data_IF_107106508314
#
_entry.id   IF_107106508314
#
_cell.length_a   1.000
_cell.length_b   1.000
_cell.length_c   1.000
_cell.angle_alpha   90.00
_cell.angle_beta   90.00
_cell.angle_gamma   90.00
#
_symmetry.space_group_name_H-M   'P 1'
#
loop_
_entity.id
_entity.type
_entity.pdbx_description
1 polymer ?
#
# COMPACT_ATOMS: atom_id res chain seq x y z
N UNK A 1 -15.04 -15.69 1.41
CA UNK A 1 -15.62 -14.61 0.23
C UNK A 1 -16.01 -13.17 0.46
N UNK A 2 -16.90 -13.04 1.22
CA UNK A 2 -17.28 -11.55 1.76
C UNK A 2 -16.71 -10.81 2.26
N UNK A 3 -15.76 -11.33 3.59
CA UNK A 3 -14.38 -10.43 3.56
C UNK A 3 -13.68 -10.03 2.63
N UNK A 4 -13.10 -10.31 1.49
CA UNK A 4 -12.00 -10.37 0.47
C UNK A 4 -13.24 -8.95 -0.58
N UNK A 5 -14.50 -9.26 -0.83
CA UNK A 5 -15.29 -8.31 -1.57
C UNK A 5 -15.52 -6.81 -0.64
N UNK A 6 -15.62 -7.38 0.64
CA UNK A 6 -15.43 -5.82 1.71
C UNK A 6 -14.42 -5.46 1.64
N UNK A 7 -13.02 -6.00 1.51
CA UNK A 7 -11.81 -5.11 1.31
C UNK A 7 -11.30 -4.35 -0.36
N UNK A 8 -12.17 -5.18 -0.88
CA UNK A 8 -12.23 -4.57 -2.34
C UNK A 8 -13.03 -3.17 -2.77
N UNK A 9 -13.95 -3.13 -1.98
CA UNK A 9 -15.05 -2.11 -1.80
C UNK A 9 -14.50 -1.00 -1.10
N UNK A 10 -14.12 -1.33 0.23
CA UNK A 10 -13.03 -0.46 0.58
C UNK A 10 -12.23 0.50 0.60
N UNK A 11 -11.26 -0.60 -0.53
CA UNK A 11 -10.10 0.03 -1.71
C UNK A 11 -10.82 0.88 -2.95
N UNK A 12 -11.91 0.40 -3.29
CA UNK A 12 -12.75 1.72 -4.27
C UNK A 12 -13.40 2.58 -3.67
N UNK A 13 -13.71 2.25 -2.65
CA UNK A 13 -13.92 3.66 -1.88
C UNK A 13 -12.54 4.69 -1.68
N UNK A 14 -11.74 3.91 -1.33
CA UNK A 14 -10.40 4.91 -0.85
C UNK A 14 -9.94 5.42 -2.56
N UNK A 15 -10.14 5.01 -3.59
CA UNK A 15 -9.73 6.27 -4.64
C UNK A 15 -10.98 7.29 -4.71
N UNK A 16 -11.62 6.93 -4.54
CA UNK A 16 -12.81 8.03 -4.09
C UNK A 16 -12.43 9.10 -3.40
N UNK A 17 -12.18 8.85 -1.78
CA UNK A 17 -11.95 9.72 -0.96
C UNK A 17 -11.01 10.53 -1.26
N UNK A 18 -9.63 9.72 -1.81
CA UNK A 18 -8.53 9.98 -2.26
C UNK A 18 -8.62 11.48 -2.96
N UNK A 19 -9.61 11.58 -3.97
CA UNK A 19 -10.59 12.68 -4.55
C UNK A 19 -10.31 13.99 -3.52
N UNK A 20 -10.82 14.10 -2.80
CA UNK A 20 -11.45 15.17 -1.56
C UNK A 20 -10.25 15.30 -0.60
N UNK A 21 -8.91 14.49 -0.99
CA UNK A 21 -7.92 14.92 0.13
C UNK A 21 -6.97 15.85 -0.35
N UNK A 22 -6.78 17.23 0.08
CA UNK A 22 -6.03 18.54 -0.39
C UNK A 22 -4.91 17.97 0.31
N UNK A 23 -4.05 19.06 -0.62
CA UNK A 23 -2.74 18.80 -0.21
C UNK A 23 -2.30 19.99 1.00
N UNK A 24 -1.75 19.25 1.78
CA UNK A 24 -1.40 20.08 2.86
C UNK A 24 -0.06 21.21 2.99
N UNK A 25 -0.69 22.45 2.83
CA UNK A 25 0.35 23.45 2.62
C UNK A 25 1.29 24.15 3.37
N UNK A 26 1.28 23.80 4.83
CA UNK A 26 1.99 23.69 5.98
C UNK A 26 3.36 22.39 6.01
N UNK A 27 3.20 21.32 5.10
CA UNK A 27 3.60 19.97 5.42
C UNK A 27 4.01 19.74 3.80
N UNK A 28 4.97 21.14 2.94
CA UNK A 28 5.51 21.08 2.04
C UNK A 28 4.70 20.60 1.02
N UNK A 29 3.39 20.73 1.16
CA UNK A 29 2.17 20.16 -0.06
C UNK A 29 2.18 18.58 0.15
N UNK A 30 2.85 18.20 1.00
CA UNK A 30 2.79 16.28 1.53
C UNK A 30 1.31 16.26 1.37
N UNK A 31 0.79 14.79 0.72
CA UNK A 31 -0.67 14.42 0.23
C UNK A 31 -0.82 12.97 1.04
N UNK A 32 -1.84 12.65 1.48
CA UNK A 32 -2.21 11.65 2.07
C UNK A 32 -2.69 10.63 1.01
N UNK A 33 -1.77 9.37 1.02
CA UNK A 33 -2.10 8.49 -0.22
C UNK A 33 -2.86 7.15 0.36
N UNK A 34 -4.13 7.62 0.38
CA UNK A 34 -5.25 7.13 0.89
C UNK A 34 -5.21 5.78 -0.09
N UNK A 35 -5.37 5.73 -1.26
CA UNK A 35 -5.39 4.19 -1.97
C UNK A 35 -4.23 3.17 -1.38
N UNK A 36 -2.87 3.74 -1.59
CA UNK A 36 -1.55 3.36 -0.95
C UNK A 36 -2.03 2.19 0.46
N UNK A 37 -2.11 3.63 1.43
CA UNK A 37 -2.10 2.98 2.57
C UNK A 37 -3.63 2.09 3.02
N UNK A 38 -4.38 1.73 2.10
CA UNK A 38 -5.42 0.86 2.07
C UNK A 38 -5.30 -0.25 1.79
N UNK A 39 -4.33 -0.15 0.50
CA UNK A 39 -3.81 -1.32 0.03
C UNK A 39 -3.10 -1.98 0.69
N UNK A 40 -2.07 -1.41 1.38
CA UNK A 40 -0.87 -1.67 2.09
C UNK A 40 -1.62 -2.56 3.57
N UNK A 41 -2.84 -1.98 4.13
CA UNK A 41 -3.22 -2.51 5.58
C UNK A 41 -4.45 -3.52 4.70
N UNK A 42 -4.86 -3.59 3.56
CA UNK A 42 -5.24 -4.77 2.92
C UNK A 42 -4.53 -5.99 2.69
N UNK A 43 -3.12 -5.98 2.16
CA UNK A 43 -2.20 -6.87 2.13
C UNK A 43 -2.06 -7.84 3.03
N UNK A 44 -1.95 -6.96 4.49
CA UNK A 44 -1.66 -7.47 6.25
C UNK A 44 -2.33 -8.34 6.11
N UNK A 45 -4.00 -8.23 5.73
CA UNK A 45 -5.25 -8.54 6.10
C UNK A 45 -5.17 -10.20 5.24
N UNK A 46 -5.50 -10.09 4.13
CA UNK A 46 -5.19 -11.00 2.92
C UNK A 46 -4.29 -12.37 2.88
N UNK A 47 -4.70 -13.56 2.30
CA UNK A 47 -3.12 -14.24 1.88
C UNK A 47 -2.73 -13.71 0.43
N UNK A 48 -1.68 -13.62 0.37
CA UNK A 48 -0.71 -13.88 -0.67
C UNK A 48 -1.19 -13.60 -2.23
N UNK A 49 -2.31 -14.63 -2.65
CA UNK A 49 -2.17 -14.93 -3.86
C UNK A 49 -3.39 -13.53 -3.93
N UNK A 50 -4.24 -13.65 -3.35
CA UNK A 50 -5.20 -12.36 -3.14
C UNK A 50 -4.71 -10.99 -3.19
N UNK A 51 -3.63 -11.15 -2.45
CA UNK A 51 -3.15 -9.88 -2.08
C UNK A 51 -2.53 -9.01 -3.30
N UNK A 52 -1.51 -10.36 -4.13
CA UNK A 52 -1.05 -10.18 -6.06
C UNK A 52 -2.02 -9.33 -6.85
N UNK A 53 -3.67 -10.42 -6.58
CA UNK A 53 -4.60 -9.86 -7.36
C UNK A 53 -5.13 -8.41 -6.98
N UNK A 54 -5.11 -7.93 -5.76
CA UNK A 54 -5.36 -6.79 -5.47
C UNK A 54 -4.01 -5.52 -6.11
N UNK A 55 -3.12 -6.13 -5.81
CA UNK A 55 -2.14 -5.19 -6.55
C UNK A 55 -2.30 -5.03 -7.79
N UNK A 56 -2.35 -5.74 -8.68
CA UNK A 56 -2.32 -5.94 -9.80
C UNK A 56 -3.80 -5.10 -10.31
N UNK A 57 -4.76 -5.17 -9.78
CA UNK A 57 -5.80 -4.23 -9.97
C UNK A 57 -5.96 -2.79 -9.53
N UNK A 58 -5.34 -2.90 -8.09
CA UNK A 58 -4.98 -1.34 -7.49
C UNK A 58 -4.10 -0.66 -8.42
N UNK A 59 -3.03 -0.85 -8.93
CA UNK A 59 -2.31 -0.30 -9.61
C UNK A 59 -2.10 -0.10 -11.21
N UNK A 60 -3.53 -1.11 -11.61
CA UNK A 60 -4.11 -0.83 -13.09
C UNK A 60 -4.92 0.26 -12.87
N UNK A 61 -5.27 0.37 -12.07
CA UNK A 61 -6.41 1.48 -11.49
C UNK A 61 -6.22 2.67 -11.59
N UNK A 62 -4.61 2.91 -10.91
CA UNK A 62 -3.92 4.08 -10.15
C UNK A 62 -3.26 4.53 -11.92
N UNK A 63 -2.65 3.22 -12.69
CA UNK A 63 -2.08 3.90 -13.90
C UNK A 63 -2.73 3.97 -14.86
N UNK A 64 -4.35 3.72 -15.47
CA UNK A 64 -5.21 4.48 -15.88
C UNK A 64 -5.83 5.36 -15.48
N UNK A 65 -5.57 5.55 -14.16
CA UNK A 65 -6.36 7.48 -13.71
C UNK A 65 -5.00 8.26 -13.98
N UNK A 66 -4.03 8.25 -13.68
CA UNK A 66 -2.86 8.98 -14.14
C UNK A 66 -1.93 8.31 -15.17
N UNK A 67 -2.73 8.19 -16.21
CA UNK A 67 -1.69 7.99 -17.70
C UNK A 67 -3.21 8.34 -18.80
N UNK A 68 -4.28 8.76 -18.69
CA UNK A 68 -5.45 8.92 -19.47
C UNK A 68 -4.91 10.58 -19.27
N UNK A 69 -4.80 11.09 -20.32
CA UNK A 69 -4.77 12.82 -20.89
C UNK A 69 -6.07 13.51 -20.42
N UNK A 70 -6.10 14.36 -19.35
CA UNK A 70 -7.82 14.52 -19.16
C UNK A 70 -7.51 16.33 -19.85
N UNK A 71 -6.23 16.76 -20.34
CA UNK A 71 -6.12 17.55 -21.03
C UNK A 71 -5.93 17.51 -22.75
N UNK A 72 -6.43 18.03 -23.50
CA UNK A 72 -6.18 17.95 -24.71
C UNK A 72 -4.80 19.06 -25.20
N UNK A 73 -3.75 18.03 -25.75
CA UNK A 73 -2.30 18.72 -25.67
C UNK A 73 -1.89 19.41 -25.13
N UNK A 74 -0.42 19.15 -25.25
CA UNK A 74 0.68 20.04 -24.44
C UNK A 74 1.42 19.57 -23.25
N UNK A 75 0.78 18.96 -22.10
CA UNK A 75 0.79 18.42 -20.76
C UNK A 75 1.20 16.89 -19.71
N UNK A 76 2.41 16.94 -20.16
CA UNK A 76 3.50 16.31 -19.32
C UNK A 76 3.22 14.57 -19.83
N UNK A 77 3.05 13.96 -20.53
CA UNK A 77 3.22 12.52 -20.27
C UNK A 77 3.01 11.67 -19.11
N UNK A 78 2.48 10.76 -19.14
CA UNK A 78 2.86 9.86 -17.97
C UNK A 78 3.97 9.50 -17.78
N UNK A 79 4.88 10.00 -16.73
CA UNK A 79 6.31 10.15 -17.08
C UNK A 79 7.10 8.33 -16.31
N UNK A 80 6.35 7.43 -15.57
CA UNK A 80 6.03 6.33 -15.01
C UNK A 80 5.47 5.70 -16.61
N UNK A 81 5.96 4.68 -17.13
CA UNK A 81 5.36 3.64 -17.78
C UNK A 81 4.02 2.74 -17.14
N UNK A 82 3.09 2.45 -17.92
CA UNK A 82 2.12 1.65 -17.39
C UNK A 82 2.64 0.35 -17.45
N UNK A 83 2.31 0.20 -16.21
CA UNK A 83 2.43 -1.13 -15.28
C UNK A 83 3.68 -1.59 -13.94
N UNK A 84 4.16 -0.48 -14.17
CA UNK A 84 5.17 0.03 -12.76
C UNK A 84 5.03 0.40 -11.67
N UNK A 85 3.02 0.79 -11.71
CA UNK A 85 2.76 0.92 -10.64
C UNK A 85 2.16 -0.52 -9.78
N UNK A 86 1.91 -1.13 -10.73
CA UNK A 86 1.32 -2.51 -10.44
C UNK A 86 2.03 -3.43 -9.78
N UNK A 87 3.55 -3.21 -10.48
CA UNK A 87 5.08 -3.94 -9.72
C UNK A 87 5.10 -3.56 -8.83
N UNK A 88 5.13 -2.41 -8.62
CA UNK A 88 5.65 -1.72 -6.77
C UNK A 88 4.47 -2.18 -6.01
N UNK A 89 3.20 -1.80 -6.13
CA UNK A 89 2.45 -2.62 -5.30
C UNK A 89 2.55 -3.70 -5.31
N UNK A 90 2.90 -4.91 -6.04
CA UNK A 90 2.98 -6.23 -6.24
C UNK A 90 4.57 -6.33 -4.79
N UNK A 91 5.46 -5.86 -5.46
CA UNK A 91 7.21 -5.51 -4.77
C UNK A 91 6.51 -5.41 -2.96
N UNK A 92 5.73 -4.24 -2.81
CA UNK A 92 5.60 -3.61 -1.26
C UNK A 92 4.31 -4.17 -0.51
N UNK A 93 3.25 -4.82 -1.24
CA UNK A 93 2.57 -5.68 -0.73
C UNK A 93 3.40 -7.09 -0.15
N UNK A 94 4.60 -7.56 -1.52
CA UNK A 94 5.03 -8.94 -0.70
C UNK A 94 5.87 -8.44 0.50
N UNK A 95 6.59 -7.28 0.81
CA UNK A 95 7.08 -6.88 1.90
C UNK A 95 6.49 -7.48 3.01
N UNK A 96 4.87 -6.86 3.08
CA UNK A 96 4.32 -6.38 4.34
C UNK A 96 3.67 -7.74 4.57
N UNK A 97 3.77 -8.79 3.85
CA UNK A 97 3.59 -10.15 4.07
C UNK A 97 4.07 -10.76 4.99
N UNK A 98 5.36 -10.71 5.49
CA UNK A 98 6.47 -10.99 6.23
C UNK A 98 6.10 -10.59 7.17
N UNK A 99 5.25 -9.55 7.83
CA UNK A 99 4.62 -9.12 8.74
C UNK A 99 3.35 -9.96 9.42
N UNK A 100 2.94 -10.29 8.91
CA UNK A 100 1.24 -10.61 9.08
C UNK A 100 1.65 -12.17 10.08
N UNK A 101 2.60 -12.79 10.41
CA UNK A 101 2.79 -13.31 11.34
C UNK A 101 2.48 -12.40 12.85
N UNK A 102 3.14 -11.71 12.61
CA UNK A 102 3.47 -10.71 13.92
C UNK A 102 2.24 -10.17 14.07
N UNK A 103 1.81 -9.55 13.34
CA UNK A 103 0.01 -8.68 13.36
C UNK A 103 -0.83 -9.72 13.97
N UNK A 104 -0.47 -11.38 14.02
CA UNK A 104 -1.76 -12.00 14.84
C UNK A 104 -1.13 -12.35 16.01
N UNK A 105 0.01 -11.72 16.57
CA UNK A 105 0.57 -11.46 18.01
C UNK A 105 0.24 -10.63 18.78
N UNK A 106 -0.60 -9.53 18.44
CA UNK A 106 -1.71 -8.72 18.92
C UNK A 106 -0.63 -6.89 19.36
N UNK A 107 0.46 -6.86 18.21
CA UNK A 107 1.21 -5.85 18.28
C UNK A 107 0.99 -4.89 16.84
N UNK A 108 -0.09 -3.58 16.63
CA UNK A 108 -0.64 -3.30 15.98
C UNK A 108 0.38 -2.20 15.55
N UNK A 109 1.24 -1.64 16.20
CA UNK A 109 2.54 -1.01 16.13
C UNK A 109 3.13 -1.24 14.62
N UNK A 110 3.26 -2.38 15.02
CA UNK A 110 4.64 -3.11 13.91
C UNK A 110 4.56 -2.76 12.01
N UNK A 111 2.87 -3.75 11.97
CA UNK A 111 2.30 -3.11 10.97
C UNK A 111 1.93 -1.97 10.55
N UNK A 112 1.95 -1.00 11.02
CA UNK A 112 1.33 0.21 11.07
C UNK A 112 3.01 0.94 10.64
N UNK A 113 3.77 0.88 11.16
CA UNK A 113 5.40 1.50 11.16
C UNK A 113 5.71 1.06 9.68
N UNK A 114 5.56 -0.47 9.08
CA UNK A 114 6.00 -0.98 8.23
C UNK A 114 5.35 -0.33 6.90
N UNK A 115 3.72 0.02 6.84
CA UNK A 115 3.05 1.06 6.11
C UNK A 115 3.74 1.95 6.16
N UNK A 116 4.70 2.80 6.72
CA UNK A 116 5.08 4.07 6.49
C UNK A 116 6.76 3.76 5.96
N UNK A 117 7.16 2.82 6.27
CA UNK A 117 8.02 2.84 5.62
C UNK A 117 8.53 2.15 3.71
N UNK A 118 7.27 1.20 4.11
CA UNK A 118 6.73 0.89 2.51
C UNK A 118 6.10 2.00 1.74
N UNK A 119 5.62 2.89 2.34
CA UNK A 119 5.03 4.05 1.91
C UNK A 119 6.10 5.06 1.42
N UNK A 120 7.15 5.42 1.98
CA UNK A 120 7.92 6.28 1.48
C UNK A 120 9.18 5.57 0.61
N UNK A 121 9.49 4.08 0.71
CA UNK A 121 10.33 3.55 -0.36
C UNK A 121 9.53 3.64 -1.68
N UNK A 122 8.36 3.21 -1.90
CA UNK A 122 7.33 3.21 -2.78
C UNK A 122 7.88 4.59 -3.77
N UNK A 123 7.84 5.94 -2.84
CA UNK A 123 8.03 7.16 -3.36
C UNK A 123 9.50 7.54 -3.72
N UNK A 124 10.46 6.94 -2.85
CA UNK A 124 11.99 7.05 -2.94
C UNK A 124 12.21 5.87 -4.60
N UNK A 125 11.49 5.13 -4.85
CA UNK A 125 11.84 3.90 -6.22
C UNK A 125 11.40 5.16 -7.15
N UNK A 126 9.74 5.52 -7.15
CA UNK A 126 9.12 5.98 -8.06
C UNK A 126 9.90 7.63 -8.48
N UNK A 127 10.46 8.25 -7.28
CA UNK A 127 11.46 8.95 -7.71
C UNK A 127 12.52 9.32 -8.91
N UNK A 128 13.05 7.87 -8.09
CA UNK A 128 14.09 7.88 -8.65
C UNK A 128 14.03 7.41 -10.48
N UNK A 129 12.80 6.45 -10.66
CA UNK A 129 12.93 6.00 -11.71
C UNK A 129 12.12 7.05 -12.54
N UNK A 130 11.20 7.71 -12.40
CA UNK A 130 11.08 9.41 -13.05
C UNK A 130 12.41 10.17 -13.47
N UNK A 131 13.32 10.44 -12.22
CA UNK A 131 14.39 11.33 -12.14
C UNK A 131 15.50 10.41 -13.41
N UNK A 132 15.64 9.34 -13.35
CA UNK A 132 16.61 8.67 -14.36
C UNK A 132 16.11 8.55 -15.53
N UNK A 133 14.63 8.43 -15.75
CA UNK A 133 13.76 8.92 -17.37
C UNK A 133 13.90 10.20 -18.03
N UNK A 134 13.89 11.15 -16.61
CA UNK A 134 14.01 12.99 -17.47
C UNK A 134 15.88 12.98 -17.76
N UNK A 135 16.58 11.84 -17.42
CA UNK A 135 17.77 12.40 -17.38
C UNK A 135 18.79 13.33 -16.17
N UNK A 136 18.08 13.36 -15.74
CA UNK A 136 18.90 14.42 -14.50
C UNK A 136 17.98 14.06 -12.87
N UNK A 137 18.80 13.92 -11.88
CA UNK A 137 18.75 14.06 -10.56
C UNK A 137 18.81 15.15 -9.55
N UNK A 138 17.27 16.22 -9.60
CA UNK A 138 17.21 17.07 -8.66
C UNK A 138 17.12 17.06 -7.64
N UNK A 139 17.88 15.93 -6.48
CA UNK A 139 17.85 15.83 -4.80
C UNK A 139 17.28 17.84 -4.50
N UNK A 140 16.24 18.26 -4.10
CA UNK A 140 15.89 19.17 -3.25
C UNK A 140 15.26 18.84 -2.00
N UNK A 141 15.90 19.81 -1.07
CA UNK A 141 15.86 19.09 0.41
C UNK A 141 14.02 19.12 1.10
N UNK A 142 13.19 20.27 -0.18
CA UNK A 142 12.03 20.11 0.32
C UNK A 142 10.86 19.21 -0.40
N UNK A 143 11.78 18.27 -1.52
CA UNK A 143 11.09 17.30 -2.03
C UNK A 143 11.49 15.91 -0.71
N UNK A 144 12.35 15.77 -0.27
CA UNK A 144 12.66 14.63 0.71
C UNK A 144 12.02 15.15 1.62
N UNK A 145 11.43 16.29 2.18
CA UNK A 145 10.40 16.36 3.56
C UNK A 145 9.03 16.28 2.83
N UNK A 146 8.95 16.85 1.33
CA UNK A 146 7.56 16.27 1.20
C UNK A 146 7.33 14.88 1.17
N UNK A 147 7.90 13.92 0.71
CA UNK A 147 8.16 12.78 0.61
C UNK A 147 8.02 12.12 2.20
N UNK A 148 8.83 12.59 2.97
CA UNK A 148 8.73 11.78 4.59
C UNK A 148 7.70 12.25 5.11
N UNK A 149 6.79 13.42 4.55
CA UNK A 149 5.83 14.05 5.40
C UNK A 149 4.31 12.84 4.83
N UNK A 150 4.70 13.03 3.73
CA UNK A 150 3.34 12.59 2.91
C UNK A 150 3.37 10.73 3.58
N UNK A 151 4.47 10.04 3.44
CA UNK A 151 4.78 8.83 4.18
C UNK A 151 4.45 9.19 6.00
N UNK A 152 4.59 9.59 6.54
CA UNK A 152 4.35 10.11 7.86
C UNK A 152 2.53 10.12 8.32
N UNK A 153 2.31 11.09 7.10
CA UNK A 153 0.44 11.58 7.15
C UNK A 153 -0.23 9.63 6.98
N UNK A 154 0.85 9.09 6.22
CA UNK A 154 -0.04 7.63 5.07
C UNK A 154 0.46 6.89 6.16
N UNK A 155 1.27 6.85 7.47
CA UNK A 155 1.12 5.61 8.55
C UNK A 155 0.50 6.57 9.36
N UNK A 156 -0.14 7.71 9.56
CA UNK A 156 -1.20 7.89 10.54
C UNK A 156 -2.08 7.53 10.42
N UNK A 157 -2.44 7.29 9.17
CA UNK A 157 -4.12 6.90 8.48
C UNK A 157 -4.02 5.15 9.14
N UNK A 158 -3.08 4.56 8.48
CA UNK A 158 -2.72 3.18 8.83
C UNK A 158 -3.46 2.74 9.89
N UNK A 159 -3.33 3.22 11.03
CA UNK A 159 -4.19 2.17 12.03
C UNK A 159 -5.99 2.55 12.52
N UNK A 160 -6.34 3.73 11.55
CA UNK A 160 -7.44 3.94 11.50
C UNK A 160 -8.18 3.07 10.44
N UNK A 161 -7.33 2.31 9.41
CA UNK A 161 -7.98 1.87 8.11
C UNK A 161 -7.74 0.58 8.74
N UNK A 162 -6.84 -0.11 9.25
CA UNK A 162 -6.75 -1.73 10.12
C UNK A 162 -7.88 -1.54 10.76
N UNK A 163 -8.03 -0.52 11.93
CA UNK A 163 -9.16 -0.90 13.09
C UNK A 163 -10.16 -0.98 12.43
N UNK A 164 -10.43 -0.52 10.82
CA UNK A 164 -11.87 -0.40 10.13
C UNK A 164 -11.73 -2.14 9.62
N UNK A 165 -10.45 -2.52 8.97
CA UNK A 165 -10.53 -3.67 8.22
C UNK A 165 -11.27 -4.53 9.92
N UNK A 166 -10.08 -4.96 10.78
CA UNK A 166 -10.11 -5.57 11.86
C UNK A 166 -11.69 -5.71 12.46
N UNK A 167 -12.51 -4.94 12.15
CA UNK A 167 -13.95 -4.86 12.51
C UNK A 167 -14.88 -5.54 11.75
N UNK A 168 -14.12 -5.12 10.29
CA UNK A 168 -15.12 -6.03 9.23
C UNK A 168 -15.14 -7.53 9.23
N UNK A 169 -13.20 -7.88 9.46
CA UNK A 169 -13.00 -8.89 9.40
C UNK A 169 -13.49 -9.99 10.47
N UNK A 170 -14.52 -8.94 11.36
CA UNK A 170 -14.96 -9.55 12.91
C UNK A 170 -16.48 -9.88 12.61
N UNK A 171 -16.89 -9.03 11.88
CA UNK A 171 -18.26 -9.03 11.81
C UNK A 171 -18.57 -10.21 10.21
N UNK A 172 -17.48 -10.38 9.44
CA UNK A 172 -17.14 -11.64 8.74
C UNK A 172 -17.23 -12.97 8.94
N UNK A 173 -16.66 -12.91 10.39
CA UNK A 173 -15.94 -14.62 11.08
C UNK A 173 -15.25 -14.42 10.35
N UNK A 174 -13.85 -14.29 9.80
CA UNK A 174 -12.99 -14.18 9.04
C UNK A 174 -11.93 -14.26 10.18
N UNK A 175 -11.69 -15.43 9.88
CA UNK A 175 -9.93 -15.77 11.01
C UNK A 175 -8.97 -16.07 9.84
N UNK A 176 -8.31 -14.74 9.94
CA UNK A 176 -7.17 -15.05 9.33
C UNK A 176 -6.20 -16.21 9.42
N UNK A 177 -6.19 -16.87 8.55
CA UNK A 177 -5.79 -18.51 9.03
C UNK A 177 -4.32 -18.37 8.16
N UNK A 178 -3.54 -18.82 8.51
CA UNK A 178 -1.80 -19.42 7.93
C UNK A 178 -2.58 -20.58 7.17
N UNK A 179 -2.79 -20.71 5.85
CA UNK A 179 -2.36 -21.95 5.22
C UNK A 179 -1.02 -21.87 5.10
N UNK A 180 -0.03 -23.01 5.85
CA UNK A 180 1.39 -22.95 5.50
C UNK A 180 2.26 -22.89 6.64
N UNK A 181 2.57 -24.44 6.80
CA UNK A 181 4.14 -24.70 7.81
C UNK A 181 3.32 -24.40 9.04
N UNK A 182 2.81 -25.70 9.51
CA UNK A 182 3.17 -26.24 10.69
C UNK A 182 3.89 -27.74 10.50
N UNK A 183 5.22 -27.39 10.43
CA UNK A 183 6.26 -28.84 10.10
C UNK A 183 5.81 -28.68 11.77
N UNK A 184 5.34 -29.96 12.07
CA UNK A 184 4.88 -31.04 13.54
C UNK A 184 5.98 -31.43 13.75
N UNK A 185 7.75 -31.43 14.22
CA UNK A 185 8.45 -31.85 14.19
C UNK A 185 7.41 -32.63 15.51
N UNK A 186 7.69 -33.50 15.41
CA UNK A 186 7.59 -34.89 16.47
C UNK A 186 8.98 -35.48 16.45
N UNK A 187 9.22 -35.23 17.46
CA UNK A 187 10.59 -35.54 18.04
C UNK A 187 10.05 -37.03 19.05
N UNK A 188 10.34 -37.78 18.00
CA UNK A 188 10.03 -39.10 18.24
C UNK A 188 11.58 -39.19 19.71
N UNK A 189 10.34 -40.23 20.67
CA UNK A 189 11.39 -40.96 21.95
C UNK A 189 12.14 -41.84 21.18
N UNK A 190 13.05 -41.42 21.48
CA UNK A 190 14.31 -43.03 21.09
C UNK A 190 14.39 -43.62 22.23
N UNK A 191 13.64 -44.55 23.13
CA UNK A 191 14.33 -45.34 23.95
C UNK A 191 14.88 -46.27 23.59
#
# INVERSE_FOLDING_TARGET
MIYFLLVLVVLVFSFVGQEFVPAIAWAYYARLLLVQTTFYCAAVTVPYPVMLLLAAATGFVWDARYHVPVYPEGSAHAELDFGFTMFLFGLMGSLIQGVRPLFRRGRWELPVFLIGICTFLSLVIQYLVISFHRGGLYLSTEMWFQMLMTSLFSMLAAPLILLLLSRLAKWTGYRIRLEGITRKYRYGDSI
#
